data_IF_500624650234
#
_entry.id   IF_500624650234
#
_cell.length_a   1.000
_cell.length_b   1.000
_cell.length_c   1.000
_cell.angle_alpha   90.00
_cell.angle_beta   90.00
_cell.angle_gamma   90.00
#
_symmetry.space_group_name_H-M   'P 1'
#
loop_
_entity.id
_entity.type
_entity.pdbx_description
1 polymer ?
#
# COMPACT_ATOMS: atom_id res chain seq x y z
N UNK A 1 2.84 -10.84 -7.34
CA UNK A 1 4.19 -10.36 -8.59
C UNK A 1 2.89 -11.25 -9.53
N UNK A 2 2.66 -10.78 -10.92
CA UNK A 2 1.63 -11.25 -12.03
C UNK A 2 2.31 -11.64 -13.24
N UNK A 3 1.55 -12.91 -13.49
CA UNK A 3 2.34 -13.94 -14.38
C UNK A 3 1.36 -14.41 -15.18
N UNK A 4 1.79 -14.45 -16.85
CA UNK A 4 0.50 -14.14 -18.26
C UNK A 4 0.81 -15.52 -18.86
N UNK A 5 0.01 -16.28 -19.14
CA UNK A 5 0.00 -17.36 -20.43
C UNK A 5 -1.74 -17.12 -21.49
N UNK A 6 -1.06 -17.04 -22.84
CA UNK A 6 -1.79 -17.30 -23.86
C UNK A 6 -1.41 -18.77 -24.58
N UNK A 7 -2.38 -19.29 -24.20
CA UNK A 7 -2.83 -20.56 -25.20
C UNK A 7 -4.67 -20.70 -24.80
N UNK A 8 -4.45 -20.11 -25.70
CA UNK A 8 -6.34 -20.27 -26.50
C UNK A 8 -7.75 -20.19 -25.54
N UNK A 9 -8.10 -18.92 -25.75
CA UNK A 9 -9.89 -19.04 -25.12
C UNK A 9 -9.68 -18.15 -23.31
N UNK A 10 -9.43 -17.33 -23.07
CA UNK A 10 -9.08 -16.48 -21.99
C UNK A 10 -7.90 -16.73 -21.20
N UNK A 11 -6.49 -15.52 -21.24
CA UNK A 11 -5.60 -15.71 -20.58
C UNK A 11 -5.55 -16.42 -19.24
N UNK A 12 -4.51 -17.12 -18.78
CA UNK A 12 -4.71 -17.83 -17.90
C UNK A 12 -3.42 -17.08 -17.11
N UNK A 13 -4.17 -16.38 -15.88
CA UNK A 13 -3.53 -15.88 -15.12
C UNK A 13 -2.90 -16.48 -13.97
N UNK A 14 -1.55 -16.42 -13.51
CA UNK A 14 -0.93 -17.30 -12.13
C UNK A 14 -0.28 -15.43 -11.45
N UNK A 15 -0.63 -15.64 -10.41
CA UNK A 15 -0.17 -14.17 -9.22
C UNK A 15 0.20 -15.27 -8.09
N UNK A 16 1.90 -14.60 -7.84
CA UNK A 16 2.07 -14.88 -6.81
C UNK A 16 2.20 -13.83 -5.80
N UNK A 17 0.59 -14.00 -4.66
CA UNK A 17 0.66 -13.05 -3.64
C UNK A 17 1.69 -13.42 -2.52
N UNK A 18 2.20 -12.71 -2.05
CA UNK A 18 3.08 -12.78 -0.91
C UNK A 18 1.64 -12.24 0.51
N UNK A 19 1.80 -12.84 1.26
CA UNK A 19 0.72 -12.47 2.51
C UNK A 19 1.34 -11.65 3.33
N UNK A 20 1.63 -10.44 3.11
CA UNK A 20 2.55 -9.43 4.11
C UNK A 20 1.89 -8.97 5.23
N UNK A 21 0.41 -8.69 5.08
CA UNK A 21 0.00 -8.24 6.04
C UNK A 21 -1.13 -9.43 6.32
N UNK A 22 -1.33 -10.17 7.78
CA UNK A 22 -2.31 -10.99 7.74
C UNK A 22 -3.72 -10.43 7.99
N UNK A 23 -3.95 -9.22 8.51
CA UNK A 23 -5.25 -8.47 8.53
C UNK A 23 -5.86 -8.32 6.94
N UNK A 24 -5.36 -8.08 5.81
CA UNK A 24 -5.81 -7.47 4.87
C UNK A 24 -5.99 -9.10 3.84
N UNK A 25 -7.34 -8.87 3.78
CA UNK A 25 -8.10 -9.77 2.70
C UNK A 25 -7.90 -8.53 1.30
N UNK A 26 -7.21 -9.58 0.41
CA UNK A 26 -6.90 -9.38 -0.81
C UNK A 26 -8.71 -9.77 -1.74
N UNK A 27 -9.50 -8.73 -1.90
CA UNK A 27 -10.27 -9.14 -2.87
C UNK A 27 -9.62 -9.87 -3.83
N UNK A 28 -10.96 -11.06 -4.44
CA UNK A 28 -10.05 -12.00 -5.90
C UNK A 28 -10.61 -11.41 -6.70
N UNK A 29 -9.63 -11.72 -8.18
CA UNK A 29 -9.65 -11.11 -9.23
C UNK A 29 -11.13 -11.52 -9.84
N UNK A 30 -11.47 -10.07 -10.69
CA UNK A 30 -12.39 -10.03 -12.08
C UNK A 30 -12.24 -11.26 -12.46
N UNK A 31 -10.43 -11.47 -13.09
CA UNK A 31 -10.89 -12.62 -14.44
C UNK A 31 -10.14 -13.57 -13.50
N UNK A 32 -10.63 -14.53 -13.99
CA UNK A 32 -10.05 -16.28 -13.90
C UNK A 32 -8.46 -16.27 -13.78
N UNK A 33 -7.84 -16.53 -12.09
CA UNK A 33 -6.61 -16.37 -11.91
C UNK A 33 -6.54 -17.27 -10.99
N UNK A 34 -5.32 -18.16 -11.39
CA UNK A 34 -4.67 -19.27 -10.10
C UNK A 34 -4.18 -18.29 -9.54
N UNK A 35 -4.40 -17.95 -8.36
CA UNK A 35 -3.60 -17.29 -7.36
C UNK A 35 -2.98 -18.36 -6.69
N UNK A 36 -1.90 -17.93 -6.16
CA UNK A 36 -0.79 -19.04 -5.17
C UNK A 36 -0.48 -17.86 -3.85
N UNK A 37 -1.28 -18.07 -2.89
CA UNK A 37 -0.89 -17.10 -1.45
C UNK A 37 0.64 -17.91 -1.28
N UNK A 38 1.45 -17.16 -1.11
CA UNK A 38 2.50 -17.39 -0.22
C UNK A 38 2.90 -16.53 1.20
N UNK A 39 2.72 -17.64 2.00
CA UNK A 39 2.31 -17.31 3.86
C UNK A 39 3.89 -18.08 4.45
N UNK A 40 4.10 -17.18 4.88
CA UNK A 40 5.13 -17.27 6.29
C UNK A 40 4.49 -18.12 7.23
N UNK A 41 5.81 -19.23 7.74
CA UNK A 41 5.22 -19.85 9.16
C UNK A 41 4.57 -18.80 10.53
N UNK A 42 3.48 -19.28 11.06
CA UNK A 42 3.04 -18.47 11.91
C UNK A 42 3.62 -17.64 12.56
N UNK A 43 4.92 -17.91 13.03
CA UNK A 43 5.81 -17.10 13.82
C UNK A 43 6.39 -15.95 13.19
N UNK A 44 6.20 -15.98 12.01
CA UNK A 44 7.26 -14.93 11.30
C UNK A 44 5.87 -14.20 10.99
N UNK A 45 5.08 -14.36 10.40
CA UNK A 45 4.33 -13.29 10.27
C UNK A 45 3.59 -12.35 11.90
N UNK A 46 4.40 -12.31 12.31
CA UNK A 46 3.73 -11.47 13.73
C UNK A 46 4.41 -10.58 13.90
N UNK A 47 6.14 -11.04 13.15
CA UNK A 47 6.87 -9.44 13.22
C UNK A 47 6.12 -8.46 12.00
N UNK A 48 5.37 -8.39 11.61
CA UNK A 48 4.16 -7.56 11.09
C UNK A 48 3.90 -6.70 12.16
N UNK A 49 3.59 -7.12 12.99
CA UNK A 49 2.49 -6.36 14.24
C UNK A 49 3.53 -5.57 15.33
N UNK A 50 5.02 -5.87 14.85
CA UNK A 50 5.81 -5.15 15.77
C UNK A 50 6.59 -4.46 14.82
N UNK A 51 5.75 -3.79 13.66
CA UNK A 51 6.37 -2.79 13.21
C UNK A 51 6.18 -1.33 13.92
N UNK A 52 6.80 -0.08 14.65
CA UNK A 52 6.55 1.43 14.69
C UNK A 52 5.57 1.86 14.20
N UNK A 53 5.53 1.54 12.77
CA UNK A 53 3.80 2.21 12.10
C UNK A 53 3.12 1.90 12.25
N UNK A 54 2.49 0.79 12.53
CA UNK A 54 1.41 -0.13 13.25
C UNK A 54 0.99 -0.11 14.70
N UNK A 55 1.47 0.65 15.41
CA UNK A 55 1.80 1.13 16.74
C UNK A 55 1.09 2.85 16.91
N UNK A 56 0.54 2.98 18.31
CA UNK A 56 0.17 4.05 18.77
C UNK A 56 1.49 4.92 18.89
N UNK A 57 2.73 4.64 19.05
CA UNK A 57 3.75 6.01 18.23
C UNK A 57 3.75 6.72 16.95
N UNK A 58 2.83 6.14 16.20
CA UNK A 58 2.60 7.20 14.74
C UNK A 58 1.88 8.90 15.35
N UNK A 59 1.20 8.15 16.29
CA UNK A 59 0.41 9.49 16.64
C UNK A 59 1.09 11.00 17.57
N UNK A 60 1.69 10.56 18.35
CA UNK A 60 2.98 11.17 19.11
C UNK A 60 4.12 11.12 18.11
N UNK A 61 4.57 10.52 16.97
CA UNK A 61 5.24 10.91 16.43
C UNK A 61 5.90 12.47 15.89
N UNK A 62 7.40 12.90 15.91
CA UNK A 62 7.28 14.32 15.82
C UNK A 62 7.34 14.44 14.07
N UNK A 63 7.52 15.81 14.14
CA UNK A 63 7.11 15.69 12.57
C UNK A 63 8.79 14.86 11.86
N UNK A 64 8.78 14.60 10.51
CA UNK A 64 9.96 14.12 10.07
C UNK A 64 10.65 14.71 9.49
N UNK A 65 12.38 14.58 10.03
CA UNK A 65 13.65 15.51 9.58
C UNK A 65 14.14 14.94 8.64
N UNK A 66 14.12 14.49 7.42
CA UNK A 66 14.68 13.34 6.46
C UNK A 66 13.49 12.11 6.33
N UNK A 67 13.70 10.79 6.93
CA UNK A 67 13.46 9.71 6.57
C UNK A 67 11.85 9.69 7.38
N UNK A 68 10.66 9.76 7.12
CA UNK A 68 9.53 9.74 7.42
C UNK A 68 9.31 8.06 8.42
N UNK A 69 10.09 7.18 7.88
CA UNK A 69 9.76 5.75 8.15
C UNK A 69 11.04 5.48 9.33
N UNK A 70 10.51 4.47 10.21
CA UNK A 70 12.09 4.36 11.08
C UNK A 70 12.70 3.28 10.69
N UNK A 71 14.29 3.74 10.31
CA UNK A 71 15.18 2.60 9.84
C UNK A 71 14.98 1.09 10.15
N UNK A 72 14.79 1.07 11.41
CA UNK A 72 14.27 -0.58 12.08
C UNK A 72 13.19 -1.09 11.57
N UNK A 73 12.19 -0.87 10.85
CA UNK A 73 10.85 -0.57 10.14
C UNK A 73 10.94 -0.82 9.00
N UNK A 74 12.01 -0.45 8.68
CA UNK A 74 12.41 -0.45 6.51
C UNK A 74 13.28 -1.93 6.68
N UNK A 75 14.16 -2.04 7.48
CA UNK A 75 15.05 -3.33 7.62
C UNK A 75 13.74 -4.39 8.03
N UNK A 76 13.11 -4.58 8.54
CA UNK A 76 12.01 -5.45 9.33
C UNK A 76 11.11 -5.85 8.07
N UNK A 77 10.90 -5.24 6.94
CA UNK A 77 10.32 -5.52 5.51
C UNK A 77 10.75 -5.82 4.81
N UNK A 78 12.07 -5.46 4.85
CA UNK A 78 13.24 -6.38 3.80
C UNK A 78 13.71 -7.47 4.45
N UNK A 79 13.68 -7.64 5.76
CA UNK A 79 13.87 -9.10 6.13
C UNK A 79 12.73 -9.95 5.98
N UNK A 80 11.42 -9.61 6.01
CA UNK A 80 10.34 -9.81 6.01
C UNK A 80 10.38 -10.84 4.51
N UNK A 81 10.65 -9.82 3.72
CA UNK A 81 10.69 -9.96 1.82
C UNK A 81 11.80 -10.87 1.54
N UNK A 82 13.21 -11.11 2.47
CA UNK A 82 14.11 -11.83 2.67
C UNK A 82 13.52 -13.49 2.86
N UNK A 83 12.74 -13.67 3.77
CA UNK A 83 12.54 -14.76 4.18
C UNK A 83 11.57 -15.33 3.78
N UNK A 84 10.44 -14.43 2.94
CA UNK A 84 9.64 -15.04 2.08
C UNK A 84 10.10 -16.00 0.52
N UNK A 85 11.34 -14.70 0.11
CA UNK A 85 11.95 -15.15 -1.27
C UNK A 85 12.83 -16.84 -0.82
N UNK A 86 13.62 -16.73 0.25
CA UNK A 86 13.84 -17.79 1.17
C UNK A 86 12.94 -19.31 0.90
N UNK A 87 11.73 -18.87 1.66
CA UNK A 87 10.66 -19.83 1.48
C UNK A 87 10.46 -20.55 0.36
N UNK A 88 10.25 -19.42 -0.47
CA UNK A 88 9.66 -19.90 -2.06
C UNK A 88 10.80 -20.70 -2.52
N UNK A 89 12.27 -19.98 -2.69
CA UNK A 89 12.89 -20.86 -3.33
C UNK A 89 13.70 -21.52 -2.95
N UNK A 90 13.41 -22.54 -1.28
CA UNK A 90 13.75 -23.77 -0.53
C UNK A 90 12.43 -24.64 -0.92
N UNK A 91 11.36 -24.76 -1.74
CA UNK A 91 10.02 -25.38 -1.82
C UNK A 91 9.96 -25.78 -3.14
N UNK A 92 10.81 -27.12 -3.44
CA UNK A 92 11.14 -27.60 -5.06
C UNK A 92 9.89 -28.03 -5.64
N UNK A 93 8.94 -28.03 -4.82
CA UNK A 93 7.69 -28.31 -5.29
C UNK A 93 7.35 -27.32 -6.20
N UNK A 94 6.70 -26.04 -5.51
CA UNK A 94 6.39 -24.94 -5.93
C UNK A 94 7.24 -24.37 -7.01
N UNK A 95 8.72 -24.44 -7.07
CA UNK A 95 9.97 -23.92 -8.15
C UNK A 95 9.77 -25.38 -9.24
N UNK A 96 9.57 -26.02 -9.39
CA UNK A 96 8.95 -27.09 -10.09
C UNK A 96 7.83 -26.63 -11.03
N UNK A 97 6.89 -26.37 -9.94
CA UNK A 97 5.40 -26.12 -10.78
C UNK A 97 5.38 -24.78 -11.78
N UNK A 98 6.53 -23.66 -10.65
CA UNK A 98 6.77 -22.75 -11.70
C UNK A 98 7.29 -22.68 -12.53
N UNK A 99 8.67 -23.46 -12.87
CA UNK A 99 8.98 -23.77 -14.40
C UNK A 99 8.73 -24.51 -14.96
N UNK A 100 7.48 -25.60 -14.42
CA UNK A 100 6.83 -26.24 -16.21
C UNK A 100 5.38 -25.10 -16.41
N UNK A 101 5.10 -23.62 -15.21
CA UNK A 101 4.81 -23.27 -16.03
C UNK A 101 5.16 -22.23 -17.19
N UNK A 102 4.82 -21.91 -18.50
CA UNK A 102 5.56 -21.09 -19.19
C UNK A 102 4.84 -19.93 -18.39
N UNK A 103 5.82 -18.73 -18.63
CA UNK A 103 5.28 -17.13 -18.60
C UNK A 103 5.91 -16.32 -19.35
N UNK A 104 4.71 -15.70 -20.32
CA UNK A 104 5.40 -14.55 -20.95
C UNK A 104 5.05 -12.78 -20.50
N UNK A 105 4.62 -12.51 -19.71
CA UNK A 105 4.78 -11.79 -19.03
C UNK A 105 4.77 -11.45 -17.38
N UNK A 106 5.44 -10.84 -17.15
CA UNK A 106 5.87 -10.20 -15.65
C UNK A 106 5.69 -8.91 -15.39
N UNK A 107 4.33 -8.85 -14.15
CA UNK A 107 4.63 -7.38 -13.48
C UNK A 107 5.05 -7.98 -12.36
N UNK A 108 5.76 -6.81 -12.12
CA UNK A 108 6.44 -6.78 -10.42
C UNK A 108 5.42 -4.94 -10.38
N UNK A 109 5.48 -4.94 -8.67
CA UNK A 109 5.30 -3.80 -8.72
C UNK A 109 6.95 -3.54 -8.01
N UNK A 110 7.06 -2.05 -7.85
CA UNK A 110 8.02 -1.39 -7.85
C UNK A 110 8.02 -0.08 -7.35
N UNK A 111 8.88 0.13 -6.12
CA UNK A 111 8.79 1.40 -5.09
C UNK A 111 10.22 2.40 -5.63
N UNK A 112 10.15 3.15 -6.93
CA UNK A 112 11.30 3.79 -7.57
C UNK A 112 10.46 4.55 -7.55
N UNK A 113 11.25 6.24 -7.10
CA UNK A 113 11.10 7.48 -6.59
C UNK A 113 11.91 8.27 -7.58
N UNK A 114 11.23 9.22 -8.46
CA UNK A 114 11.76 10.11 -9.18
C UNK A 114 11.27 11.80 -8.60
N UNK A 115 12.12 12.20 -7.46
CA UNK A 115 12.27 13.27 -7.09
C UNK A 115 12.96 12.89 -5.71
N UNK A 116 12.01 13.78 -4.62
CA UNK A 116 12.51 13.23 -3.07
C UNK A 116 12.60 11.93 -3.09
N UNK A 117 13.36 11.13 -2.52
CA UNK A 117 13.54 10.00 -1.87
C UNK A 117 11.83 9.60 -1.20
N UNK A 118 11.55 8.39 -1.79
CA UNK A 118 9.50 8.19 -1.66
C UNK A 118 9.52 8.10 0.18
N UNK A 119 10.45 8.59 1.14
CA UNK A 119 9.95 8.28 2.19
C UNK A 119 10.46 9.91 3.16
N UNK A 120 10.68 10.40 2.36
CA UNK A 120 10.92 11.70 2.81
C UNK A 120 9.90 13.41 2.78
N UNK A 121 9.88 14.00 4.01
CA UNK A 121 8.85 14.73 3.99
C UNK A 121 8.13 15.89 3.22
N UNK A 122 9.74 15.88 1.95
CA UNK A 122 9.90 16.94 1.23
C UNK A 122 9.26 16.86 -0.24
N UNK A 123 8.76 18.40 -0.32
CA UNK A 123 8.18 18.35 -1.36
C UNK A 123 8.96 18.68 -2.95
N UNK A 124 8.31 18.55 -4.48
CA UNK A 124 9.35 19.16 -5.26
C UNK A 124 10.35 20.54 -5.14
N UNK A 125 9.88 20.94 -4.53
CA UNK A 125 10.43 22.33 -4.40
C UNK A 125 11.06 22.57 -2.88
N UNK A 126 12.52 22.02 -3.12
CA UNK A 126 13.49 21.67 -2.27
C UNK A 126 14.65 23.25 -2.05
N UNK A 127 14.55 23.59 -1.04
CA UNK A 127 15.92 24.61 -1.27
C UNK A 127 16.76 23.75 -0.92
N UNK A 128 17.90 24.86 -0.76
CA UNK A 128 19.44 23.86 -1.04
C UNK A 128 20.16 23.07 0.20
N UNK A 129 19.61 23.11 1.52
CA UNK A 129 19.65 22.27 2.75
C UNK A 129 19.25 20.98 2.30
N UNK A 130 17.51 21.31 1.80
CA UNK A 130 16.90 19.88 1.94
C UNK A 130 17.75 19.50 0.60
N UNK A 131 17.86 20.00 -0.47
CA UNK A 131 18.31 18.95 -1.61
C UNK A 131 19.66 18.25 -0.76
N UNK A 132 20.77 18.72 -0.12
CA UNK A 132 22.09 17.97 0.48
C UNK A 132 21.33 17.10 1.29
N UNK A 133 20.48 16.94 2.23
CA UNK A 133 19.21 16.48 2.85
C UNK A 133 19.29 15.33 1.83
N UNK A 134 18.28 15.28 0.73
CA UNK A 134 17.75 14.51 -0.25
C UNK A 134 18.21 13.81 -0.61
N UNK A 135 19.88 14.31 -1.43
CA UNK A 135 20.74 13.71 -1.83
C UNK A 135 22.04 12.68 -1.51
N UNK A 136 21.73 13.04 0.00
CA UNK A 136 22.60 12.14 0.48
C UNK A 136 21.96 10.88 1.43
N UNK A 137 20.51 11.24 1.20
CA UNK A 137 19.55 9.95 1.65
C UNK A 137 19.55 9.38 0.30
N UNK A 138 19.30 9.65 -1.19
CA UNK A 138 19.64 9.14 -2.26
C UNK A 138 20.58 8.56 -2.74
N UNK A 139 22.04 8.91 -2.14
CA UNK A 139 23.13 8.09 -2.03
C UNK A 139 23.01 6.64 -1.36
N UNK A 140 22.98 7.08 -0.09
CA UNK A 140 22.63 5.68 1.00
C UNK A 140 21.69 4.78 0.35
N UNK A 141 20.30 4.98 0.21
CA UNK A 141 19.63 4.27 -0.81
C UNK A 141 20.19 3.78 -2.25
N UNK A 142 20.57 4.19 -2.81
CA UNK A 142 21.35 3.65 -4.19
C UNK A 142 22.39 2.28 -3.41
N UNK A 143 23.11 2.73 -2.32
CA UNK A 143 24.53 1.80 -2.01
C UNK A 143 23.67 0.73 -1.28
N UNK A 144 22.62 1.21 -0.15
CA UNK A 144 21.89 0.11 0.66
C UNK A 144 20.80 -1.29 -0.78
N UNK A 145 20.36 -0.37 -1.54
CA UNK A 145 19.90 -1.47 -2.72
C UNK A 145 20.79 -1.90 -3.37
N UNK A 146 21.78 -1.68 -4.24
CA UNK A 146 23.21 -2.67 -4.43
C UNK A 146 23.83 -3.95 -3.34
N UNK A 147 23.89 -3.10 -2.03
CA UNK A 147 23.87 -3.94 -1.32
C UNK A 147 22.68 -5.51 -0.93
N UNK A 148 21.27 -4.93 -0.74
CA UNK A 148 20.19 -5.76 -1.12
C UNK A 148 20.44 -6.83 -2.41
N UNK A 149 20.81 -6.45 -3.79
CA UNK A 149 20.56 -6.97 -5.12
C UNK A 149 21.19 -7.67 -4.53
N UNK A 150 22.79 -7.66 -3.94
CA UNK A 150 24.03 -8.83 -4.03
C UNK A 150 23.44 -10.06 -2.77
N UNK A 151 22.88 -9.14 -1.48
CA UNK A 151 22.28 -10.23 -0.37
C UNK A 151 21.25 -11.25 -1.28
N UNK A 152 20.19 -10.41 -2.18
CA UNK A 152 19.02 -11.65 -2.82
C UNK A 152 19.66 -12.36 -3.89
N UNK A 153 20.74 -11.49 -4.63
CA UNK A 153 21.47 -12.56 -5.85
C UNK A 153 21.90 -13.66 -5.50
N UNK A 154 22.73 -13.55 -4.08
CA UNK A 154 23.63 -14.93 -3.58
C UNK A 154 22.24 -16.18 -3.17
N UNK A 155 21.06 -15.49 -1.89
CA UNK A 155 20.81 -16.53 -2.52
C UNK A 155 19.81 -17.39 -3.50
N UNK A 156 19.24 -16.53 -4.63
CA UNK A 156 18.88 -17.15 -5.31
C UNK A 156 20.08 -17.62 -6.62
N UNK A 157 21.07 -17.69 -6.77
CA UNK A 157 22.32 -18.25 -7.30
C UNK A 157 22.75 -19.23 -6.81
N UNK A 158 22.68 -19.77 -5.12
CA UNK A 158 23.00 -20.84 -4.48
C UNK A 158 22.14 -21.95 -4.91
N UNK A 159 20.74 -21.72 -5.23
CA UNK A 159 20.26 -22.61 -6.32
C UNK A 159 19.96 -22.79 -7.32
N UNK A 160 19.86 -21.67 -7.84
CA UNK A 160 19.76 -21.30 -9.86
C UNK A 160 21.00 -20.80 -9.75
N UNK A 161 22.54 -21.50 -10.10
CA UNK A 161 23.96 -20.67 -10.82
C UNK A 161 23.59 -20.27 -11.97
N UNK A 162 24.07 -18.81 -12.03
CA UNK A 162 24.07 -18.25 -13.20
C UNK A 162 22.91 -17.11 -13.07
N UNK A 163 21.79 -17.25 -12.66
CA UNK A 163 20.79 -16.29 -12.36
C UNK A 163 21.86 -15.06 -12.82
N UNK A 164 20.63 -14.34 -13.49
CA UNK A 164 21.12 -12.33 -13.66
C UNK A 164 20.63 -12.06 -12.06
N UNK A 165 21.15 -10.89 -11.85
CA UNK A 165 21.09 -10.12 -10.75
C UNK A 165 19.78 -9.71 -10.68
N UNK A 166 18.30 -9.22 -9.55
CA UNK A 166 17.61 -8.87 -9.90
C UNK A 166 17.05 -7.36 -11.09
N UNK A 167 18.52 -6.67 -10.43
CA UNK A 167 18.77 -5.29 -10.45
C UNK A 167 18.96 -5.32 -12.37
N UNK A 168 19.53 -6.23 -12.92
CA UNK A 168 19.60 -6.42 -14.45
C UNK A 168 18.54 -6.72 -15.39
N UNK A 169 17.95 -7.82 -13.87
CA UNK A 169 16.71 -8.01 -14.83
C UNK A 169 15.90 -7.24 -15.00
N UNK A 170 15.42 -5.91 -14.06
CA UNK A 170 14.80 -4.56 -14.07
C UNK A 170 15.04 -3.89 -15.08
N UNK A 171 16.92 -3.70 -15.23
CA UNK A 171 17.32 -2.98 -15.92
C UNK A 171 17.25 -3.43 -17.67
N UNK A 172 17.07 -4.68 -17.70
CA UNK A 172 17.12 -4.83 -19.40
C UNK A 172 16.30 -5.69 -19.54
N UNK A 173 15.03 -6.60 -18.72
CA UNK A 173 13.90 -6.84 -18.98
C UNK A 173 12.84 -6.11 -19.15
N UNK A 174 12.64 -4.85 -18.55
CA UNK A 174 11.48 -4.02 -18.71
C UNK A 174 10.90 -3.55 -19.60
N UNK A 175 9.72 -3.57 -20.08
CA UNK A 175 9.46 -3.35 -21.36
C UNK A 175 8.22 -1.99 -21.42
N UNK A 176 7.86 -1.81 -19.74
CA UNK A 176 6.64 -0.99 -19.70
C UNK A 176 6.94 -0.85 -17.94
N UNK A 177 6.91 0.51 -17.86
CA UNK A 177 6.27 0.97 -16.41
C UNK A 177 4.88 1.78 -16.38
N UNK A 178 4.19 0.99 -15.65
CA UNK A 178 2.67 1.63 -15.49
C UNK A 178 2.82 2.38 -14.26
N UNK A 179 2.42 3.50 -13.69
CA UNK A 179 2.08 4.45 -13.15
C UNK A 179 0.91 4.60 -12.65
N UNK A 180 0.50 4.57 -11.35
CA UNK A 180 -1.36 4.72 -11.26
C UNK A 180 -1.34 6.17 -10.48
N UNK A 181 -0.92 6.86 -11.47
CA UNK A 181 -1.14 8.65 -11.04
C UNK A 181 -2.54 9.29 -12.05
N UNK A 182 -2.55 10.26 -12.76
CA UNK A 182 -3.63 10.93 -13.48
C UNK A 182 -2.59 12.10 -14.22
N UNK A 183 -2.39 11.84 -15.85
CA UNK A 183 -1.59 12.85 -15.80
C UNK A 183 -1.68 13.94 -15.59
N UNK A 184 -2.30 14.83 -15.62
CA UNK A 184 -3.15 16.37 -14.96
C UNK A 184 -2.31 16.58 -13.55
N UNK A 185 -2.54 15.67 -12.73
CA UNK A 185 -1.90 15.86 -11.32
C UNK A 185 -0.49 15.34 -11.06
N UNK A 186 -0.15 14.91 -12.25
CA UNK A 186 1.33 14.91 -12.15
C UNK A 186 2.37 15.74 -12.47
N UNK A 187 3.31 15.98 -11.89
CA UNK A 187 4.92 17.42 -12.15
C UNK A 187 4.93 17.56 -13.47
N UNK A 188 5.43 17.87 -14.08
CA UNK A 188 5.78 18.15 -15.59
C UNK A 188 7.00 18.04 -15.88
N UNK A 189 7.84 16.74 -16.27
CA UNK A 189 9.06 16.13 -16.39
C UNK A 189 9.38 15.36 -17.69
N UNK A 190 10.30 15.50 -17.96
CA UNK A 190 10.71 14.65 -19.26
C UNK A 190 10.69 13.23 -18.59
N UNK A 191 10.38 12.45 -19.71
CA UNK A 191 9.88 10.84 -19.61
C UNK A 191 10.04 10.17 -20.64
N UNK A 192 10.67 8.89 -20.41
CA UNK A 192 10.46 7.93 -21.50
C UNK A 192 9.56 7.18 -22.19
N UNK A 193 8.92 6.78 -23.89
CA UNK A 193 7.49 6.49 -24.33
C UNK A 193 7.60 5.14 -23.32
N UNK A 194 8.31 4.35 -22.00
CA UNK A 194 8.06 3.21 -21.61
C UNK A 194 7.20 3.55 -20.34
N UNK A 195 6.60 4.70 -20.11
CA UNK A 195 5.83 5.17 -18.95
C UNK A 195 4.37 5.74 -19.25
N UNK A 196 4.15 4.72 -18.60
CA UNK A 196 2.20 5.10 -19.49
C UNK A 196 1.28 5.35 -17.39
N UNK A 197 0.68 6.36 -17.87
CA UNK A 197 -0.07 6.57 -16.54
C UNK A 197 -1.25 6.19 -16.72
N UNK A 198 -1.81 4.70 -15.90
CA UNK A 198 -3.23 4.51 -15.84
C UNK A 198 -3.75 4.55 -14.64
N UNK A 199 -3.55 5.69 -14.04
CA UNK A 199 -4.44 6.33 -12.66
C UNK A 199 -5.66 6.25 -13.70
N UNK A 200 -6.60 5.02 -12.64
CA UNK A 200 -7.93 5.15 -11.87
C UNK A 200 -8.52 3.82 -12.77
N UNK A 201 -7.44 3.62 -13.47
CA UNK A 201 -7.59 1.86 -14.41
C UNK A 201 -7.75 0.82 -13.53
N UNK A 202 -7.76 0.99 -12.26
CA UNK A 202 -8.45 -0.15 -11.30
C UNK A 202 -9.76 0.32 -10.79
N UNK A 203 -10.43 1.58 -11.34
CA UNK A 203 -10.92 2.34 -10.41
C UNK A 203 -12.62 1.69 -11.11
N UNK A 204 -13.43 0.75 -10.05
CA UNK A 204 -14.50 0.16 -10.83
C UNK A 204 -15.60 1.21 -10.91
N UNK A 205 -17.08 0.74 -11.86
CA UNK A 205 -18.35 1.86 -11.38
C UNK A 205 -18.65 1.32 -10.02
N UNK A 206 -18.89 2.60 -9.27
CA UNK A 206 -19.55 1.98 -7.96
C UNK A 206 -20.91 1.43 -8.21
N UNK A 207 -21.36 0.43 -7.26
CA UNK A 207 -21.88 -1.01 -6.69
C UNK A 207 -23.04 0.07 -5.78
N UNK A 208 -24.27 -0.85 -5.86
CA UNK A 208 -24.92 -0.05 -4.86
C UNK A 208 -25.05 -0.68 -3.69
N UNK A 209 -24.59 0.42 -2.60
CA UNK A 209 -24.10 0.10 -1.40
C UNK A 209 -25.23 -0.73 -0.55
N UNK A 210 -24.57 -0.97 0.47
CA UNK A 210 -25.87 -1.93 1.35
C UNK A 210 -26.68 -1.50 2.21
N UNK A 211 -27.88 -1.94 2.48
CA UNK A 211 -29.08 -1.65 3.39
C UNK A 211 -28.88 -0.21 4.37
N UNK A 212 -27.58 -0.98 5.13
CA UNK A 212 -27.45 -0.13 6.72
C UNK A 212 -26.72 1.07 6.15
N UNK A 213 -25.35 0.96 5.18
CA UNK A 213 -24.85 2.28 5.14
C UNK A 213 -25.53 3.46 4.33
N UNK A 214 -26.46 2.60 3.49
CA UNK A 214 -27.19 3.86 2.26
C UNK A 214 -28.28 4.46 3.37
N UNK A 215 -28.86 3.61 4.75
CA UNK A 215 -29.49 4.38 5.44
C UNK A 215 -28.65 5.63 6.50
N UNK A 216 -27.71 5.30 6.87
CA UNK A 216 -27.12 6.55 7.35
C UNK A 216 -26.49 7.63 6.51
N UNK A 217 -26.50 7.28 5.30
CA UNK A 217 -26.01 8.09 4.32
C UNK A 217 -26.94 9.23 4.03
N UNK A 218 -28.64 8.66 4.49
CA UNK A 218 -29.91 9.24 3.50
C UNK A 218 -30.02 9.88 4.73
N UNK A 219 -29.46 9.86 6.40
CA UNK A 219 -30.04 10.68 7.51
C UNK A 219 -30.23 12.19 7.51
N UNK A 220 -29.08 12.38 6.75
CA UNK A 220 -28.76 14.18 6.82
C UNK A 220 -28.30 14.35 4.91
N UNK A 221 -28.85 15.79 5.14
CA UNK A 221 -28.10 16.31 3.48
C UNK A 221 -26.74 16.12 3.06
N UNK A 222 -25.96 16.15 4.20
CA UNK A 222 -24.44 15.98 4.21
C UNK A 222 -23.54 15.01 4.65
N UNK A 223 -22.98 13.93 4.38
CA UNK A 223 -21.63 12.88 4.88
C UNK A 223 -20.70 13.64 4.50
N UNK A 224 -19.50 13.39 5.79
CA UNK A 224 -18.44 13.75 5.36
C UNK A 224 -17.63 12.44 6.36
N UNK A 225 -16.68 11.40 5.34
CA UNK A 225 -15.86 10.09 5.66
C UNK A 225 -14.70 11.15 6.39
N UNK A 226 -14.61 10.40 7.20
CA UNK A 226 -13.39 10.45 8.16
C UNK A 226 -12.72 9.24 8.10
N UNK A 227 -11.30 9.27 7.62
CA UNK A 227 -10.43 7.73 7.38
C UNK A 227 -9.33 8.00 7.75
N UNK A 228 -7.85 6.89 8.01
CA UNK A 228 -6.69 7.19 8.13
C UNK A 228 -6.12 6.02 7.30
N UNK A 229 -6.67 5.31 6.58
CA UNK A 229 -6.29 4.49 5.72
C UNK A 229 -6.35 3.34 6.68
N UNK A 230 -5.31 2.06 6.32
CA UNK A 230 -5.27 0.69 6.54
C UNK A 230 -3.69 0.91 7.33
N UNK A 231 -3.16 1.55 8.03
CA UNK A 231 -1.79 1.79 8.23
C UNK A 231 -1.66 2.11 10.00
N UNK A 232 -2.84 3.59 9.74
CA UNK A 232 -2.73 4.04 11.10
C UNK A 232 -3.85 4.00 11.70
N UNK A 233 -4.28 3.41 12.58
CA UNK A 233 -5.73 2.87 13.07
C UNK A 233 -6.32 4.11 14.32
N UNK A 234 -7.21 4.02 13.93
CA UNK A 234 -7.92 5.60 14.69
C UNK A 234 -8.48 5.28 15.84
N UNK A 235 -7.89 3.74 16.47
CA UNK A 235 -8.44 3.43 17.45
C UNK A 235 -7.46 3.31 18.57
N UNK A 236 -6.32 3.47 17.93
CA UNK A 236 -5.20 4.07 19.14
C UNK A 236 -5.16 5.45 18.70
N UNK A 237 -5.49 6.34 18.39
CA UNK A 237 -5.38 7.78 18.35
C UNK A 237 -5.76 7.93 20.24
N UNK A 238 -4.98 9.26 20.49
CA UNK A 238 -4.58 9.87 21.67
C UNK A 238 -6.10 10.22 22.42
N UNK A 239 -6.48 9.53 23.19
CA UNK A 239 -7.97 10.51 23.60
C UNK A 239 -7.88 11.97 23.64
N UNK A 240 -7.52 12.93 23.91
CA UNK A 240 -7.51 14.46 23.84
C UNK A 240 -7.33 14.61 21.94
N UNK A 241 -7.29 14.06 21.38
CA UNK A 241 -7.22 14.02 19.97
C UNK A 241 -8.62 13.54 19.18
N UNK A 242 -9.09 12.45 19.81
CA UNK A 242 -10.69 12.06 19.21
C UNK A 242 -11.62 13.03 20.21
N UNK A 243 -11.28 13.24 20.87
CA UNK A 243 -12.33 14.11 22.05
C UNK A 243 -12.21 15.76 21.02
N UNK A 244 -11.32 16.21 20.60
CA UNK A 244 -11.38 17.23 19.19
C UNK A 244 -12.13 17.01 18.31
N UNK A 245 -12.11 15.79 17.62
CA UNK A 245 -12.95 15.06 16.61
C UNK A 245 -14.17 15.25 16.47
N UNK A 246 -14.47 14.29 17.98
CA UNK A 246 -15.38 14.54 18.79
C UNK A 246 -16.80 15.26 18.41
N UNK A 247 -15.90 16.24 19.35
CA UNK A 247 -16.08 17.71 19.82
C UNK A 247 -16.47 18.48 18.45
N UNK A 248 -15.61 18.65 17.60
CA UNK A 248 -15.99 19.34 15.98
C UNK A 248 -17.07 19.04 15.49
N UNK A 249 -17.10 17.83 15.38
CA UNK A 249 -18.45 17.09 14.63
C UNK A 249 -19.74 17.18 14.91
N UNK A 250 -19.47 17.35 16.39
CA UNK A 250 -20.76 17.74 17.38
C UNK A 250 -21.67 19.26 17.08
N UNK A 251 -20.56 20.13 16.68
CA UNK A 251 -20.55 21.41 16.27
C UNK A 251 -21.32 21.14 14.79
N UNK A 252 -21.94 20.40 14.02
CA UNK A 252 -22.45 20.29 12.42
C UNK A 252 -23.43 18.91 12.92
N UNK A 253 -24.19 19.23 13.81
CA UNK A 253 -25.84 18.13 13.67
C UNK A 253 -26.53 17.67 12.59
N UNK A 254 -26.24 19.04 11.65
CA UNK A 254 -26.68 18.74 10.24
C UNK A 254 -25.93 17.89 9.30
N UNK A 255 -25.18 17.50 9.50
CA UNK A 255 -24.15 16.88 8.83
C UNK A 255 -23.38 14.91 9.21
N UNK A 256 -23.58 14.03 9.00
CA UNK A 256 -23.25 12.61 9.42
C UNK A 256 -21.70 12.73 8.83
N UNK A 257 -20.95 12.32 9.83
CA UNK A 257 -19.50 11.28 10.15
C UNK A 257 -19.37 10.07 10.07
N UNK A 258 -19.08 9.84 8.98
CA UNK A 258 -18.83 8.73 8.96
C UNK A 258 -17.10 8.25 9.17
N UNK A 259 -16.94 7.61 10.35
CA UNK A 259 -16.13 7.51 11.12
C UNK A 259 -15.17 5.82 10.86
N UNK A 260 -14.44 5.90 9.43
CA UNK A 260 -13.22 4.27 9.95
C UNK A 260 -12.36 3.92 10.79
N UNK A 261 -12.93 2.93 11.46
CA UNK A 261 -12.70 3.24 13.49
C UNK A 261 -12.69 1.57 13.60
N UNK A 262 -11.74 1.31 13.89
CA UNK A 262 -11.37 -0.29 14.17
C UNK A 262 -12.34 -1.09 15.61
N UNK A 263 -12.91 -0.32 16.40
CA UNK A 263 -13.68 -0.20 17.47
C UNK A 263 -14.84 -0.31 17.56
N UNK A 264 -15.79 -0.37 16.37
CA UNK A 264 -17.16 0.66 16.29
C UNK A 264 -18.24 0.35 17.58
N UNK A 265 -18.36 -0.12 18.75
CA UNK A 265 -18.83 -0.75 20.11
C UNK A 265 -18.25 0.43 20.65
N UNK A 266 -16.99 1.24 20.65
CA UNK A 266 -16.09 1.80 21.31
C UNK A 266 -16.88 3.12 22.76
N UNK A 267 -16.84 3.44 23.84
CA UNK A 267 -17.93 4.37 24.46
C UNK A 267 -18.11 5.79 23.92
N UNK A 268 -16.58 6.26 23.19
CA UNK A 268 -16.36 7.60 22.90
C UNK A 268 -17.60 7.87 21.89
N UNK A 269 -18.23 7.05 20.92
CA UNK A 269 -19.61 7.49 19.91
C UNK A 269 -20.70 7.59 20.79
N UNK A 270 -21.03 7.31 21.92
CA UNK A 270 -21.92 7.51 22.84
C UNK A 270 -22.61 9.06 22.93
N UNK A 271 -23.67 9.40 22.92
CA UNK A 271 -24.29 10.50 23.11
C UNK A 271 -24.30 11.52 21.48
N UNK A 272 -23.89 10.59 20.51
CA UNK A 272 -23.25 11.78 19.15
C UNK A 272 -23.54 11.10 17.92
N UNK A 273 -25.02 11.68 17.79
CA UNK A 273 -25.99 10.75 17.06
C UNK A 273 -25.40 11.01 15.74
N UNK A 274 -24.86 11.72 15.24
CA UNK A 274 -24.29 12.25 13.75
C UNK A 274 -22.45 11.76 13.58
N UNK A 275 -22.49 10.83 14.28
CA UNK A 275 -20.99 10.22 13.85
C UNK A 275 -21.20 8.78 13.97
N UNK A 276 -20.97 8.13 12.86
CA UNK A 276 -21.06 6.83 12.81
C UNK A 276 -19.81 5.83 12.44
N UNK A 277 -19.02 5.51 13.41
CA UNK A 277 -17.74 3.92 13.76
C UNK A 277 -18.40 3.51 12.60
N UNK A 278 -17.58 2.92 11.60
CA UNK A 278 -17.66 1.29 10.62
C UNK A 278 -16.14 1.06 10.60
N UNK A 279 -16.35 -0.38 10.67
CA UNK A 279 -14.96 -0.78 10.14
C UNK A 279 -14.40 -1.09 9.28
N UNK A 280 -15.14 -0.87 8.29
CA UNK A 280 -15.14 -1.66 6.91
C UNK A 280 -15.80 -0.62 5.79
N UNK A 281 -15.15 0.43 4.81
CA UNK A 281 -16.00 0.96 4.19
C UNK A 281 -15.50 0.67 2.55
N UNK A 282 -16.54 0.20 1.49
CA UNK A 282 -16.49 0.07 0.10
C UNK A 282 -16.25 1.72 -0.08
N UNK A 283 -14.69 2.34 -0.52
CA UNK A 283 -14.25 3.46 -0.71
C UNK A 283 -14.85 4.13 -1.81
N UNK A 284 -14.61 3.18 -2.90
CA UNK A 284 -15.06 3.43 -4.33
C UNK A 284 -16.62 3.11 -4.14
N UNK A 285 -17.69 2.87 -3.95
CA UNK A 285 -19.42 2.69 -4.17
C UNK A 285 -19.11 3.86 -3.32
N UNK A 286 -18.97 4.11 -2.20
CA UNK A 286 -19.34 5.51 -1.55
C UNK A 286 -18.83 6.81 -1.97
N UNK A 287 -17.81 7.00 -2.58
CA UNK A 287 -17.44 8.13 -3.40
C UNK A 287 -18.07 8.44 -4.56
N UNK A 288 -18.53 7.16 -5.43
CA UNK A 288 -19.36 7.45 -6.69
C UNK A 288 -20.48 8.11 -6.06
N UNK A 289 -21.16 8.59 -5.06
CA UNK A 289 -21.91 9.47 -4.21
C UNK A 289 -21.80 10.57 -4.07
N UNK A 290 -22.33 11.48 -4.08
CA UNK A 290 -22.09 13.10 -3.85
C UNK A 290 -21.29 13.05 -2.08
N UNK A 291 -20.51 12.98 -1.93
CA UNK A 291 -20.08 12.56 -0.66
C UNK A 291 -18.55 13.88 -0.80
N UNK A 292 -18.39 14.02 0.62
CA UNK A 292 -17.21 15.05 0.99
C UNK A 292 -16.46 14.31 1.45
N UNK A 293 -15.38 14.07 0.85
CA UNK A 293 -13.90 13.30 1.70
C UNK A 293 -12.92 14.02 2.88
N UNK A 294 -12.92 13.94 3.79
CA UNK A 294 -11.88 13.97 4.90
C UNK A 294 -11.04 13.30 5.37
N UNK A 295 -9.24 13.19 4.18
CA UNK A 295 -8.98 11.93 4.72
C UNK A 295 -7.12 12.58 5.33
N UNK A 296 -7.31 12.62 6.49
CA UNK A 296 -6.14 13.01 6.86
C UNK A 296 -5.04 12.63 6.69
N UNK A 297 -4.85 11.80 6.25
CA UNK A 297 -3.73 10.79 6.21
C UNK A 297 -3.20 10.03 4.54
N UNK A 298 -3.61 11.02 3.44
CA UNK A 298 -3.31 10.70 2.27
C UNK A 298 -2.29 10.65 2.01
N UNK A 299 -1.25 9.71 2.89
CA UNK A 299 0.51 9.27 2.17
C UNK A 299 -0.22 8.16 1.41
N UNK A 300 0.47 8.60 -0.01
CA UNK A 300 0.11 7.47 -1.02
C UNK A 300 -1.26 8.23 -1.94
N UNK A 301 -0.30 9.43 -2.60
CA UNK A 301 -1.42 9.74 -3.90
C UNK A 301 0.57 9.69 -4.45
#
# INVERSE_FOLDING_TARGET
>A
MYLLTEKTNLPKITILSPVLDPEIETFGNKLPAHTIHLKLEKDATDDWYHLQMKKPAQWTAPPCTGLCLKWSDYQLMVEQTYRLCKALVDDDDMMHRLRESKFELVYSEGLDTCGPVGLSPFSDELSFIERLINFNLHIFFEIYKKWLDGRFWRMFNEKEPGIPAIRDILYEKTALIMTNVHEFAETTRPRTNMIRYIGGSTIYDPQPLNKELSNVLNERPTTVLFCMGTIVYSKDMPEWMKNVFIETFALFPNMTFLWKYEDPDDVIFKNIPNVHPVEWIPQTDLLGKRLVLANLFALLK
#
